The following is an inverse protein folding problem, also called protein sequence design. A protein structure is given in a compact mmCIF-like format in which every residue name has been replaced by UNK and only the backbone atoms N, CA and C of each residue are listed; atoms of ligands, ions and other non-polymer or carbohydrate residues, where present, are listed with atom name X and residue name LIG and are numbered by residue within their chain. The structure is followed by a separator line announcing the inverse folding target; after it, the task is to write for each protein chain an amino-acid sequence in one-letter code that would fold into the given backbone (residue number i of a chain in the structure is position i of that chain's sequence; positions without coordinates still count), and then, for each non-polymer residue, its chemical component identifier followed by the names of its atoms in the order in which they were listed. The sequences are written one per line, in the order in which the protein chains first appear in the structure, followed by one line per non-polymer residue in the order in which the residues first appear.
data_IF_533341624615
#
_entry.id   IF_533341624615
#
_cell.length_a   1.000
_cell.length_b   1.000
_cell.length_c   1.000
_cell.angle_alpha   90.00
_cell.angle_beta   90.00
_cell.angle_gamma   90.00
#
_symmetry.space_group_name_H-M   'P 1'
#
loop_
_entity.id
_entity.type
_entity.pdbx_description
1 polymer ?
#
# COMPACT_ATOMS: atom_id res chain seq x y z
N UNK A 1 -53.25 46.27 20.17
CA UNK A 1 -52.78 46.14 21.36
C UNK A 1 -52.00 45.11 21.43
N UNK A 2 -50.33 45.00 21.56
CA UNK A 2 -49.73 43.77 21.29
C UNK A 2 -48.25 44.64 20.75
N UNK A 3 -47.48 45.54 21.58
CA UNK A 3 -46.39 45.78 21.32
C UNK A 3 -45.14 44.81 21.55
N UNK A 4 -44.94 44.52 20.16
CA UNK A 4 -43.63 43.86 20.24
C UNK A 4 -41.82 44.54 20.94
N UNK A 5 -41.49 44.24 22.13
CA UNK A 5 -40.63 45.35 22.84
C UNK A 5 -39.56 44.72 21.76
N UNK A 6 -38.75 45.38 21.08
CA UNK A 6 -37.42 45.13 21.04
C UNK A 6 -36.77 45.55 21.70
N UNK A 7 -35.99 44.50 22.22
CA UNK A 7 -34.68 44.13 22.94
C UNK A 7 -33.68 44.96 22.91
N UNK A 8 -33.16 45.79 23.44
CA UNK A 8 -31.73 46.36 22.54
C UNK A 8 -30.71 46.03 22.64
N UNK A 9 -29.90 46.53 21.68
CA UNK A 9 -28.96 45.97 20.86
C UNK A 9 -27.92 45.80 21.89
N UNK A 10 -27.29 46.78 23.05
CA UNK A 10 -26.68 46.25 24.60
C UNK A 10 -26.66 44.88 25.16
N UNK A 11 -28.08 44.34 24.91
CA UNK A 11 -28.21 42.93 25.44
C UNK A 11 -27.93 41.66 24.83
N UNK A 12 -27.23 42.27 23.25
CA UNK A 12 -26.72 40.60 22.86
C UNK A 12 -25.18 40.74 22.91
N UNK A 13 -24.65 41.62 23.59
CA UNK A 13 -23.24 41.88 23.28
C UNK A 13 -23.06 40.46 25.20
N UNK A 14 -24.03 40.56 25.92
CA UNK A 14 -23.47 39.82 26.84
C UNK A 14 -23.80 38.06 26.40
N UNK A 15 -24.80 37.68 25.40
CA UNK A 15 -25.29 36.63 25.26
C UNK A 15 -24.06 35.59 24.16
N UNK A 16 -23.31 36.62 23.36
CA UNK A 16 -22.26 36.23 22.42
C UNK A 16 -21.47 35.09 22.99
N UNK A 17 -20.74 35.92 24.23
CA UNK A 17 -19.90 34.60 25.16
C UNK A 17 -20.41 33.48 25.62
N UNK A 18 -21.72 33.38 25.98
CA UNK A 18 -22.62 32.04 26.29
C UNK A 18 -22.46 31.01 24.77
N UNK A 19 -23.07 31.99 23.90
CA UNK A 19 -23.00 31.14 22.88
C UNK A 19 -21.46 30.36 22.00
N UNK A 20 -20.38 31.28 21.98
CA UNK A 20 -19.23 30.96 21.52
C UNK A 20 -18.70 29.87 22.61
N UNK A 21 -19.20 29.60 23.64
CA UNK A 21 -18.43 28.60 24.93
C UNK A 21 -19.32 27.50 24.52
N UNK A 22 -20.49 27.40 24.65
CA UNK A 22 -21.40 26.22 23.68
C UNK A 22 -21.03 25.62 22.41
N UNK A 23 -20.41 27.08 21.29
CA UNK A 23 -19.70 26.42 20.16
C UNK A 23 -18.37 25.56 20.29
N UNK A 24 -17.21 26.27 21.03
CA UNK A 24 -16.34 25.40 21.53
C UNK A 24 -16.49 24.30 22.22
N UNK A 25 -16.80 24.34 22.92
CA UNK A 25 -17.79 22.70 23.48
C UNK A 25 -17.80 21.76 22.23
N UNK A 26 -18.59 21.56 21.29
CA UNK A 26 -19.24 21.08 20.23
C UNK A 26 -17.69 20.88 19.38
N UNK A 27 -17.10 21.77 19.53
CA UNK A 27 -15.80 21.62 18.32
C UNK A 27 -14.96 20.58 19.16
N UNK A 28 -14.88 20.66 20.61
CA UNK A 28 -13.37 19.69 20.92
C UNK A 28 -14.22 18.18 20.55
N UNK A 29 -15.59 18.02 20.66
CA UNK A 29 -15.48 16.74 20.69
C UNK A 29 -14.91 16.24 19.32
N UNK A 30 -14.67 16.71 18.44
CA UNK A 30 -14.04 16.01 16.91
C UNK A 30 -12.79 16.05 16.45
N UNK A 31 -11.82 16.23 17.96
CA UNK A 31 -10.13 15.70 17.89
C UNK A 31 -9.62 14.59 18.22
N UNK A 32 -10.28 13.68 17.45
CA UNK A 32 -9.91 12.57 17.60
C UNK A 32 -9.70 11.57 16.31
N UNK A 33 -10.01 11.74 15.51
CA UNK A 33 -9.42 11.39 14.18
C UNK A 33 -8.30 10.50 13.79
N UNK A 34 -7.46 9.99 14.85
CA UNK A 34 -6.22 9.48 14.68
C UNK A 34 -6.43 8.69 13.64
N UNK A 35 -6.28 9.33 12.22
CA UNK A 35 -5.85 8.28 10.86
C UNK A 35 -4.89 7.35 11.33
N UNK A 36 -5.79 5.99 11.25
CA UNK A 36 -4.35 4.69 11.82
C UNK A 36 -3.67 4.17 10.85
N UNK A 37 -2.38 5.11 10.90
CA UNK A 37 -1.19 4.88 9.92
C UNK A 37 -0.94 3.12 10.03
N UNK A 38 -1.09 2.66 8.79
CA UNK A 38 -0.91 1.28 8.61
C UNK A 38 0.21 1.26 7.51
N UNK A 39 1.61 1.48 8.34
CA UNK A 39 2.51 0.93 7.32
C UNK A 39 3.21 -0.91 7.38
N UNK A 40 3.66 -0.77 6.28
CA UNK A 40 4.35 -2.18 6.11
C UNK A 40 5.77 -2.62 7.26
N UNK A 41 5.03 -3.34 7.84
CA UNK A 41 6.25 -4.26 9.02
C UNK A 41 7.55 -4.78 8.54
N UNK A 42 6.64 -6.10 7.76
CA UNK A 42 7.62 -6.86 6.81
C UNK A 42 7.40 -7.26 5.84
N UNK A 43 7.90 -7.92 4.54
CA UNK A 43 7.49 -8.39 3.06
C UNK A 43 9.09 -9.50 3.44
N UNK A 44 8.38 -10.60 2.47
CA UNK A 44 9.43 -11.67 2.70
C UNK A 44 8.75 -12.87 1.28
N UNK A 45 9.32 -12.83 0.39
CA UNK A 45 8.56 -14.11 -0.54
C UNK A 45 9.55 -15.21 0.02
N UNK A 46 8.84 -16.11 -0.79
CA UNK A 46 9.21 -17.93 -0.97
C UNK A 46 8.77 -18.16 -2.55
N UNK A 47 9.66 -19.67 -2.67
CA UNK A 47 9.11 -19.95 -3.83
C UNK A 47 7.83 -21.21 -3.30
N UNK A 48 6.86 -21.27 -3.96
CA UNK A 48 6.14 -22.32 -4.28
C UNK A 48 5.36 -22.86 -5.56
N UNK A 49 4.76 -24.00 -5.94
CA UNK A 49 4.37 -24.46 -7.05
C UNK A 49 3.18 -23.96 -7.72
N UNK A 50 2.95 -23.51 -9.26
CA UNK A 50 1.58 -23.22 -9.73
C UNK A 50 0.90 -24.33 -10.07
N UNK A 51 -0.35 -24.28 -10.21
CA UNK A 51 -1.55 -25.47 -10.78
C UNK A 51 -0.50 -26.69 -12.08
N UNK A 52 0.21 -26.33 -12.48
CA UNK A 52 1.33 -26.57 -13.60
C UNK A 52 2.49 -27.60 -13.14
N UNK A 53 2.47 -27.47 -11.78
CA UNK A 53 3.95 -27.73 -11.02
C UNK A 53 4.96 -26.86 -11.70
N UNK A 54 4.78 -25.82 -12.03
CA UNK A 54 6.32 -24.63 -11.88
C UNK A 54 6.58 -23.73 -11.00
N UNK A 55 7.49 -23.27 -11.11
CA UNK A 55 7.93 -22.49 -9.59
C UNK A 55 7.76 -21.21 -10.01
N UNK A 56 6.89 -20.65 -8.62
CA UNK A 56 6.24 -19.35 -8.22
C UNK A 56 6.47 -18.72 -7.51
N UNK A 57 6.09 -17.18 -7.28
CA UNK A 57 6.37 -16.45 -6.36
C UNK A 57 5.23 -16.07 -5.23
N UNK A 58 5.54 -16.74 -3.65
CA UNK A 58 4.72 -16.21 -2.69
C UNK A 58 4.82 -14.91 -2.05
N UNK A 59 4.32 -13.97 -1.83
CA UNK A 59 5.06 -12.66 -0.92
C UNK A 59 3.97 -12.82 0.26
N UNK A 60 4.50 -12.83 1.66
CA UNK A 60 3.72 -12.78 2.59
C UNK A 60 3.94 -10.69 3.01
N UNK A 61 3.16 -10.23 3.47
CA UNK A 61 3.37 -9.10 3.79
C UNK A 61 2.61 -8.99 5.30
N UNK A 62 3.23 -8.07 6.51
CA UNK A 62 3.10 -8.08 7.63
C UNK A 62 2.54 -6.60 8.17
N UNK A 63 1.35 -6.57 8.03
CA UNK A 63 0.91 -4.64 8.53
C UNK A 63 0.69 -5.19 10.28
N UNK A 64 0.05 -4.09 11.39
CA UNK A 64 -0.50 -4.35 12.02
C UNK A 64 -1.71 -4.81 12.64
N UNK A 65 -2.37 -5.38 11.21
CA UNK A 65 -3.66 -6.08 11.38
C UNK A 65 -3.54 -7.99 10.78
N UNK A 66 -1.63 -7.94 11.13
CA UNK A 66 -1.40 -9.16 10.56
C UNK A 66 -0.66 -9.71 9.48
N UNK A 67 -1.37 -10.88 9.02
CA UNK A 67 -0.04 -11.36 7.71
C UNK A 67 -1.27 -11.55 6.47
N UNK A 68 -0.41 -10.83 5.51
CA UNK A 68 -1.42 -10.96 4.07
C UNK A 68 -0.33 -11.61 3.20
N UNK A 69 -1.31 -12.13 1.75
CA UNK A 69 -0.51 -13.58 1.27
C UNK A 69 -0.87 -12.94 -0.18
N UNK A 70 -0.14 -13.04 -0.92
CA UNK A 70 -0.40 -13.28 -2.35
C UNK A 70 0.79 -14.27 -3.01
N UNK A 71 0.29 -14.73 -3.57
CA UNK A 71 0.74 -16.20 -5.27
C UNK A 71 0.59 -15.39 -6.29
N UNK A 72 1.76 -15.58 -7.30
CA UNK A 72 1.63 -14.63 -8.39
C UNK A 72 1.59 -15.56 -9.50
N UNK A 73 0.41 -15.66 -10.37
CA UNK A 73 0.15 -16.53 -11.35
C UNK A 73 1.24 -16.47 -12.56
N UNK A 74 1.36 -17.55 -12.78
CA UNK A 74 2.53 -17.96 -14.07
C UNK A 74 1.59 -18.03 -15.67
N UNK A 75 1.78 -17.06 -16.41
CA UNK A 75 1.68 -16.65 -17.56
C UNK A 75 2.31 -17.05 -18.75
N UNK A 76 1.95 -17.48 -19.46
CA UNK A 76 3.24 -17.88 -20.87
C UNK A 76 2.61 -16.72 -21.69
N UNK A 77 3.59 -15.44 -21.04
CA UNK A 77 3.71 -14.58 -21.86
C UNK A 77 4.77 -14.54 -22.89
N UNK A 78 3.79 -13.78 -24.08
CA UNK A 78 5.07 -13.71 -25.28
C UNK A 78 5.10 -12.22 -26.16
N UNK A 79 4.30 -11.36 -25.51
CA UNK A 79 3.99 -10.52 -26.33
C UNK A 79 5.10 -9.38 -26.09
N UNK A 80 6.09 -8.81 -26.67
CA UNK A 80 7.55 -8.09 -27.04
C UNK A 80 7.15 -6.79 -26.00
N UNK A 81 5.81 -6.58 -25.56
CA UNK A 81 5.37 -5.40 -24.87
C UNK A 81 4.90 -5.84 -24.06
N UNK A 82 4.93 -6.83 -22.98
CA UNK A 82 3.95 -7.13 -22.30
C UNK A 82 4.93 -7.29 -20.80
N UNK A 83 5.02 -7.24 -19.44
CA UNK A 83 5.63 -7.06 -18.26
C UNK A 83 6.18 -8.34 -18.33
N UNK A 84 7.66 -8.75 -17.80
CA UNK A 84 8.30 -9.90 -18.11
C UNK A 84 8.13 -10.33 -16.95
N UNK A 85 7.85 -11.71 -16.78
CA UNK A 85 7.97 -12.50 -15.97
C UNK A 85 9.58 -13.11 -15.54
N UNK A 86 9.86 -12.87 -14.76
CA UNK A 86 11.43 -12.85 -14.42
C UNK A 86 11.89 -14.43 -13.89
N UNK A 87 12.37 -15.14 -14.52
CA UNK A 87 12.83 -16.41 -14.78
C UNK A 87 14.43 -16.62 -14.65
N UNK A 88 15.20 -17.47 -13.67
CA UNK A 88 16.47 -17.55 -13.52
C UNK A 88 17.14 -18.89 -14.84
N UNK A 89 15.88 -18.91 -15.62
CA UNK A 89 16.60 -19.92 -16.96
C UNK A 89 18.16 -20.77 -16.54
N UNK A 90 18.09 -20.90 -15.78
CA UNK A 90 19.42 -22.14 -15.20
C UNK A 90 18.31 -23.74 -15.27
N UNK A 91 18.85 -24.10 -16.69
CA UNK A 91 18.43 -25.90 -17.18
C UNK A 91 18.60 -26.46 -16.01
N UNK A 92 19.40 -26.71 -15.20
CA UNK A 92 19.71 -27.70 -14.35
C UNK A 92 18.43 -27.59 -13.17
N UNK A 93 17.96 -26.64 -12.69
CA UNK A 93 17.12 -25.88 -11.95
C UNK A 93 15.79 -25.70 -12.52
N UNK A 94 14.62 -26.54 -12.48
CA UNK A 94 13.12 -26.79 -12.91
C UNK A 94 12.52 -26.50 -14.21
N UNK A 95 13.92 -27.19 -15.00
CA UNK A 95 14.12 -26.83 -16.48
C UNK A 95 14.25 -25.24 -17.02
N UNK A 96 14.64 -24.12 -15.84
CA UNK A 96 14.83 -23.14 -16.21
C UNK A 96 14.09 -22.17 -15.70
N UNK A 97 12.86 -22.85 -14.68
CA UNK A 97 11.80 -22.67 -14.77
C UNK A 97 11.51 -21.88 -13.27
N UNK A 98 13.13 -22.07 -12.65
CA UNK A 98 13.33 -21.21 -11.39
C UNK A 98 12.92 -19.73 -11.16
N UNK A 99 12.25 -19.07 -9.97
CA UNK A 99 12.12 -17.88 -9.37
C UNK A 99 12.88 -17.40 -8.68
N UNK A 100 14.51 -17.72 -8.45
CA UNK A 100 15.02 -17.53 -7.14
C UNK A 100 15.51 -15.73 -7.67
N UNK A 101 15.98 -15.33 -8.52
CA UNK A 101 15.80 -14.08 -8.40
C UNK A 101 15.04 -13.35 -8.27
N UNK A 102 13.83 -13.46 -8.37
CA UNK A 102 12.78 -12.55 -8.37
C UNK A 102 12.19 -12.24 -6.86
N UNK A 103 12.34 -13.90 -6.38
CA UNK A 103 12.58 -14.03 -4.51
C UNK A 103 13.19 -13.38 -3.98
N UNK A 104 14.37 -13.24 -4.86
CA UNK A 104 15.74 -12.17 -3.97
C UNK A 104 15.53 -10.38 -4.19
N UNK A 105 14.87 -10.58 -5.09
CA UNK A 105 14.47 -9.25 -5.79
C UNK A 105 13.02 -8.23 -4.61
N UNK A 106 12.79 -8.92 -4.13
CA UNK A 106 11.78 -8.69 -3.27
C UNK A 106 12.05 -8.78 -2.07
N UNK A 107 13.29 -9.92 -1.70
CA UNK A 107 13.34 -9.73 -0.16
C UNK A 107 14.41 -8.51 0.06
N UNK A 108 15.30 -8.37 -0.89
CA UNK A 108 16.83 -7.65 -0.68
C UNK A 108 16.75 -6.62 -1.70
N UNK A 109 15.68 -6.06 -2.11
CA UNK A 109 15.65 -4.64 -3.14
C UNK A 109 13.96 -4.07 -2.37
N UNK A 110 13.10 -4.58 -2.48
CA UNK A 110 11.90 -4.16 -2.57
C UNK A 110 11.39 -4.26 -1.03
N UNK A 111 11.73 -5.18 -0.40
CA UNK A 111 11.46 -4.86 1.27
C UNK A 111 11.49 -4.12 1.73
N UNK A 112 13.31 -3.90 1.57
CA UNK A 112 13.93 -2.68 2.63
C UNK A 112 13.26 -1.35 2.09
N UNK A 113 13.27 -0.92 0.29
CA UNK A 113 12.84 0.48 0.22
C UNK A 113 11.44 0.69 0.12
N UNK A 114 10.43 -0.70 0.45
CA UNK A 114 9.16 -0.45 0.63
C UNK A 114 9.17 0.09 2.44
N UNK A 115 10.01 -0.65 3.24
CA UNK A 115 9.55 -0.82 4.58
C UNK A 115 10.00 1.09 4.88
N UNK A 116 11.18 0.86 4.36
CA UNK A 116 12.19 3.07 4.59
C UNK A 116 11.15 3.81 3.98
N UNK A 117 10.46 3.66 2.74
CA UNK A 117 9.51 4.49 2.37
C UNK A 117 8.51 5.16 3.02
N UNK A 118 7.73 4.18 4.50
CA UNK A 118 6.80 4.34 5.24
C UNK A 118 5.53 4.86 5.04
N UNK A 119 5.28 4.46 3.59
CA UNK A 119 3.70 4.54 2.87
C UNK A 119 3.11 3.66 3.51
N UNK A 120 1.86 3.83 3.40
CA UNK A 120 0.53 2.86 4.27
C UNK A 120 0.29 2.15 2.98
N UNK A 121 -0.40 0.63 3.48
CA UNK A 121 -0.56 0.09 2.87
C UNK A 121 -2.24 0.39 1.74
N UNK A 122 -2.79 1.70 2.37
CA UNK A 122 -3.73 2.22 1.46
C UNK A 122 -3.83 2.90 0.28
N UNK A 123 -2.04 3.72 0.08
CA UNK A 123 -1.72 4.31 -1.04
C UNK A 123 -1.08 3.67 -1.96
N UNK A 124 -1.89 2.76 -2.61
CA UNK A 124 -1.33 1.50 -4.11
C UNK A 124 -0.92 2.14 -4.94
N UNK A 125 -1.15 3.83 -5.21
CA UNK A 125 -0.69 4.59 -6.21
C UNK A 125 0.87 4.52 -6.25
N UNK A 126 0.83 4.99 -4.96
CA UNK A 126 2.51 5.53 -4.48
C UNK A 126 3.10 4.35 -4.23
N UNK A 127 2.72 3.02 -3.47
CA UNK A 127 3.47 1.81 -4.35
C UNK A 127 3.78 0.97 -5.06
N UNK A 128 2.82 1.22 -5.90
CA UNK A 128 2.96 0.77 -7.55
C UNK A 128 4.28 1.95 -8.38
N UNK A 129 4.19 3.54 -8.36
CA UNK A 129 4.92 3.95 -8.41
C UNK A 129 6.62 3.85 -8.07
N UNK A 130 6.67 3.99 -6.09
CA UNK A 130 7.72 3.17 -6.54
C UNK A 130 8.27 1.91 -6.33
N UNK A 131 7.86 0.98 -6.79
CA UNK A 131 8.36 -0.11 -7.32
C UNK A 131 8.57 0.17 -8.87
N UNK A 132 7.48 0.52 -9.44
CA UNK A 132 7.82 1.11 -11.33
C UNK A 132 9.83 2.29 -10.95
N UNK A 133 9.49 3.21 -10.76
CA UNK A 133 10.75 3.89 -10.42
C UNK A 133 12.09 2.76 -9.89
N UNK A 134 12.06 1.91 -8.91
CA UNK A 134 13.12 0.99 -8.73
C UNK A 134 13.31 -0.15 -9.31
N UNK A 135 12.34 -0.36 -10.44
CA UNK A 135 12.41 -1.20 -11.33
C UNK A 135 13.49 -0.50 -12.68
N UNK A 136 13.10 0.55 -12.65
CA UNK A 136 13.56 1.74 -13.92
C UNK A 136 13.32 0.95 -15.31
N UNK A 137 12.51 -0.36 -15.51
CA UNK A 137 12.25 -0.41 -17.48
C UNK A 137 11.00 -0.29 -17.41
N UNK A 138 10.83 -0.23 -18.70
CA UNK A 138 9.67 -0.06 -19.33
C UNK A 138 8.49 -1.54 -19.12
N UNK A 139 9.34 -2.36 -19.15
CA UNK A 139 8.89 -3.98 -18.99
C UNK A 139 8.45 -4.87 -17.68
N UNK A 140 9.26 -3.81 -16.93
CA UNK A 140 9.79 -4.76 -15.42
C UNK A 140 11.01 -5.87 -15.39
N UNK A 141 11.69 -5.71 -16.29
CA UNK A 141 12.59 -6.35 -16.65
C UNK A 141 13.78 -6.94 -15.48
N UNK A 142 13.99 -5.95 -14.98
CA UNK A 142 15.13 -5.86 -13.92
C UNK A 142 14.56 -6.53 -12.60
N UNK A 143 13.41 -5.96 -11.71
CA UNK A 143 13.11 -6.72 -10.90
C UNK A 143 11.95 -7.93 -11.18
N UNK A 144 11.66 -8.06 -12.46
CA UNK A 144 10.43 -8.66 -12.68
C UNK A 144 9.02 -8.43 -12.54
N UNK A 145 7.89 -8.31 -12.97
CA UNK A 145 6.70 -8.12 -12.92
C UNK A 145 6.70 -9.16 -12.18
N UNK A 146 6.62 -10.42 -12.23
CA UNK A 146 6.16 -11.53 -10.93
C UNK A 146 6.61 -11.21 -9.70
N UNK A 147 7.75 -10.33 -9.55
CA UNK A 147 8.14 -9.58 -8.21
C UNK A 147 7.15 -8.56 -7.55
N UNK A 148 7.38 -7.75 -8.71
CA UNK A 148 6.46 -6.50 -8.42
C UNK A 148 4.96 -6.82 -8.32
N UNK A 149 4.09 -7.62 -8.80
CA UNK A 149 3.03 -7.96 -8.45
C UNK A 149 2.46 -8.85 -7.52
N UNK A 150 3.79 -9.22 -6.97
CA UNK A 150 3.41 -10.42 -5.27
C UNK A 150 3.43 -9.30 -4.70
N UNK A 151 3.91 -8.27 -4.47
CA UNK A 151 4.21 -7.09 -3.39
C UNK A 151 2.95 -6.63 -3.40
#
# INVERSE_FOLDING_TARGET
LFAVKVTPVSTLRFLLPLLKAHLTSVNLVRQHSTTFKMPVKSVKARNIFDSRGNPTVEVDLVTELGLFRAAVPSGASTGVHEALELRDNDKSQYHGKSVQKAIDNVNNIIAPELIKSGLEVTQQKEIDELMLKLDGTENKSKLGANAILGV
#
